data_IF_411771332645
#
_entry.id   IF_411771332645
#
_cell.length_a   1.000
_cell.length_b   1.000
_cell.length_c   1.000
_cell.angle_alpha   90.00
_cell.angle_beta   90.00
_cell.angle_gamma   90.00
#
_symmetry.space_group_name_H-M   'P 1'
#
loop_
_entity.id
_entity.type
_entity.pdbx_description
1 polymer ?
#
# COMPACT_ATOMS: atom_id res chain seq x y z
N UNK A 1 42.60 6.13 -8.36
CA UNK A 1 41.82 4.76 -9.49
C UNK A 1 41.07 3.60 -8.69
N UNK A 2 41.44 3.75 -7.22
CA UNK A 2 40.23 2.86 -5.95
C UNK A 2 39.27 3.94 -5.42
N UNK A 3 39.98 5.05 -4.77
CA UNK A 3 38.53 6.04 -4.41
C UNK A 3 37.95 5.80 -5.07
N UNK A 4 37.89 6.44 -6.68
CA UNK A 4 36.87 6.64 -7.51
C UNK A 4 35.99 5.66 -8.01
N UNK A 5 36.52 4.04 -7.46
CA UNK A 5 35.55 3.05 -7.81
C UNK A 5 34.64 2.89 -6.74
N UNK A 6 34.90 3.30 -5.76
CA UNK A 6 33.95 3.19 -4.31
C UNK A 6 32.84 4.64 -4.49
N UNK A 7 33.57 5.28 -4.82
CA UNK A 7 32.45 6.31 -5.22
C UNK A 7 31.88 6.05 -6.19
N UNK A 8 31.90 5.72 -7.23
CA UNK A 8 31.52 5.59 -8.14
C UNK A 8 29.61 4.08 -8.05
N UNK A 9 30.64 2.75 -7.13
CA UNK A 9 29.48 2.48 -6.61
C UNK A 9 28.61 2.84 -5.57
N UNK A 10 28.97 4.08 -4.20
CA UNK A 10 28.34 4.23 -3.36
C UNK A 10 26.86 4.97 -4.41
N UNK A 11 27.36 6.25 -5.63
CA UNK A 11 26.85 6.70 -6.09
C UNK A 11 25.73 5.79 -7.10
N UNK A 12 26.16 4.45 -7.63
CA UNK A 12 25.08 4.06 -8.75
C UNK A 12 24.04 3.14 -7.66
N UNK A 13 24.20 2.72 -6.23
CA UNK A 13 23.42 2.22 -5.35
C UNK A 13 22.60 3.46 -4.99
N UNK A 14 22.71 4.20 -4.71
CA UNK A 14 22.11 5.43 -4.12
C UNK A 14 21.20 5.53 -5.28
N UNK A 15 21.57 6.03 -6.82
CA UNK A 15 20.44 6.37 -7.95
C UNK A 15 19.74 5.15 -8.21
N UNK A 16 19.79 3.83 -7.29
CA UNK A 16 19.59 2.44 -7.37
C UNK A 16 17.77 2.49 -6.73
N UNK A 17 18.22 3.23 -5.72
CA UNK A 17 17.48 3.61 -4.23
C UNK A 17 16.80 4.90 -4.71
N UNK A 18 17.01 5.94 -5.06
CA UNK A 18 16.70 7.64 -5.48
C UNK A 18 15.57 6.88 -6.91
N UNK A 19 15.95 6.18 -8.00
CA UNK A 19 15.16 5.65 -8.92
C UNK A 19 13.75 4.45 -8.48
N UNK A 20 13.98 3.94 -7.46
CA UNK A 20 13.47 2.81 -6.66
C UNK A 20 12.07 3.43 -5.79
N UNK A 21 12.77 4.89 -5.43
CA UNK A 21 11.87 5.34 -4.08
C UNK A 21 11.29 6.00 -5.04
N UNK A 22 11.52 6.61 -6.27
CA UNK A 22 10.87 8.06 -6.95
C UNK A 22 10.13 6.98 -7.77
N UNK A 23 10.62 5.79 -8.16
CA UNK A 23 9.39 5.23 -9.52
C UNK A 23 8.20 4.24 -8.08
N UNK A 24 8.48 4.21 -6.86
CA UNK A 24 7.32 4.14 -5.77
C UNK A 24 6.39 5.41 -5.50
N UNK A 25 7.21 6.51 -5.41
CA UNK A 25 6.44 7.50 -5.08
C UNK A 25 5.51 8.39 -6.72
N UNK A 26 6.30 7.64 -7.78
CA UNK A 26 5.52 8.18 -9.24
C UNK A 26 4.58 7.07 -9.34
N UNK A 27 4.47 5.67 -8.81
CA UNK A 27 3.24 4.96 -8.94
C UNK A 27 1.81 5.41 -7.76
N UNK A 28 1.99 5.75 -6.91
CA UNK A 28 1.88 7.07 -5.90
C UNK A 28 0.59 7.97 -7.02
N UNK A 29 1.50 8.67 -7.45
CA UNK A 29 1.26 10.36 -8.44
C UNK A 29 0.08 10.04 -9.04
N UNK A 30 0.15 8.71 -9.69
CA UNK A 30 -0.96 8.71 -10.83
C UNK A 30 -2.01 7.19 -10.56
N UNK A 31 -1.94 7.46 -9.67
CA UNK A 31 -3.26 6.59 -9.08
C UNK A 31 -3.77 6.85 -7.91
N UNK A 32 -4.69 7.99 -7.77
CA UNK A 32 -6.02 8.07 -7.12
C UNK A 32 -6.70 7.98 -7.85
N UNK A 33 -7.45 6.67 -8.44
CA UNK A 33 -9.02 6.56 -8.29
C UNK A 33 -9.66 6.71 -9.53
N UNK A 34 -9.30 5.65 -10.05
CA UNK A 34 -9.96 4.87 -11.76
C UNK A 34 -10.77 3.59 -10.87
N UNK A 35 -11.46 3.55 -10.14
CA UNK A 35 -12.64 3.01 -9.50
C UNK A 35 -13.82 3.02 -10.45
N UNK A 36 -14.29 2.61 -11.71
CA UNK A 36 -15.10 2.30 -12.48
C UNK A 36 -16.59 2.00 -11.70
N UNK A 37 -17.48 2.70 -11.50
CA UNK A 37 -18.72 2.56 -11.64
C UNK A 37 -19.63 3.28 -12.92
N UNK A 38 -19.73 2.00 -13.62
CA UNK A 38 -20.71 1.61 -14.73
C UNK A 38 -22.09 1.54 -14.03
N UNK A 39 -23.10 2.34 -14.20
CA UNK A 39 -24.39 2.33 -13.66
C UNK A 39 -25.05 3.11 -14.98
N UNK A 40 -24.98 2.27 -15.65
CA UNK A 40 -26.46 3.18 -16.47
C UNK A 40 -27.97 3.07 -16.23
N UNK A 41 -28.07 3.91 -15.89
CA UNK A 41 -29.84 4.11 -15.13
C UNK A 41 -29.70 5.49 -16.01
N UNK A 42 -30.89 5.60 -17.39
CA UNK A 42 -31.83 6.59 -17.90
C UNK A 42 -32.74 6.14 -17.27
N UNK A 43 -33.31 7.47 -16.03
CA UNK A 43 -34.13 7.73 -15.48
C UNK A 43 -34.51 9.03 -15.56
N UNK A 44 -35.01 9.71 -16.87
CA UNK A 44 -36.20 9.91 -16.86
C UNK A 44 -37.12 10.87 -15.79
N UNK A 45 -37.09 11.89 -16.38
CA UNK A 45 -38.07 13.13 -15.35
C UNK A 45 -39.23 12.78 -15.02
N UNK A 46 -39.68 12.84 -13.92
CA UNK A 46 -40.84 12.96 -13.28
C UNK A 46 -40.74 13.99 -12.14
N UNK A 47 -40.95 15.54 -12.18
CA UNK A 47 -41.26 16.22 -11.39
C UNK A 47 -42.54 16.09 -10.36
N UNK A 48 -42.73 15.98 -9.15
CA UNK A 48 -43.87 16.52 -8.29
C UNK A 48 -44.70 15.88 -7.33
N UNK A 49 -44.20 14.98 -6.02
CA UNK A 49 -45.37 15.43 -5.04
C UNK A 49 -45.09 15.66 -3.68
N UNK A 50 -45.90 16.31 -3.43
CA UNK A 50 -46.03 16.69 -1.60
C UNK A 50 -46.48 16.12 -0.41
N UNK A 51 -45.68 16.76 0.73
CA UNK A 51 -46.76 16.93 1.81
C UNK A 51 -46.48 15.63 3.13
N UNK A 52 -45.93 16.06 4.01
CA UNK A 52 -46.79 15.92 5.31
C UNK A 52 -46.01 15.23 6.73
N UNK A 53 -45.77 15.89 7.55
CA UNK A 53 -45.48 15.17 8.89
C UNK A 53 -46.18 14.33 9.49
N UNK A 54 -45.00 13.30 10.54
CA UNK A 54 -45.76 12.88 11.47
C UNK A 54 -44.59 12.26 12.62
N UNK A 55 -44.32 12.94 13.97
CA UNK A 55 -43.31 12.33 14.19
C UNK A 55 -43.68 11.40 15.27
N UNK A 56 -42.75 10.78 15.78
CA UNK A 56 -42.58 10.29 17.28
C UNK A 56 -42.90 8.05 17.39
N UNK A 57 -42.47 7.72 18.23
CA UNK A 57 -41.07 7.53 18.64
C UNK A 57 -40.96 6.14 19.30
N UNK A 58 -39.59 5.45 19.36
CA UNK A 58 -38.64 4.54 20.26
C UNK A 58 -39.23 3.27 19.67
N UNK A 59 -37.96 2.42 18.92
CA UNK A 59 -37.56 1.11 19.59
C UNK A 59 -36.43 1.06 18.96
N UNK A 60 -35.88 1.23 20.29
CA UNK A 60 -34.26 0.97 20.62
C UNK A 60 -34.02 -0.56 20.82
N UNK A 61 -34.04 -1.23 19.27
CA UNK A 61 -33.07 -2.58 19.81
C UNK A 61 -31.16 -2.49 19.74
N UNK A 62 -30.58 -2.07 20.05
CA UNK A 62 -29.13 -2.10 20.18
C UNK A 62 -28.66 -2.98 19.52
N UNK A 63 -28.43 -3.08 18.29
CA UNK A 63 -27.77 -4.06 17.61
C UNK A 63 -26.37 -3.83 18.07
N UNK A 64 -25.51 -4.09 18.88
CA UNK A 64 -24.06 -4.27 18.99
C UNK A 64 -23.76 -4.19 17.59
N UNK A 65 -23.47 -3.28 16.66
CA UNK A 65 -22.18 -3.91 16.00
C UNK A 65 -20.89 -4.01 16.55
N UNK A 66 -21.18 -5.21 16.46
CA UNK A 66 -19.97 -6.12 16.80
C UNK A 66 -18.79 -5.76 15.74
N UNK A 67 -17.91 -4.78 16.14
CA UNK A 67 -16.56 -4.23 15.06
C UNK A 67 -16.26 -5.41 14.39
N UNK A 68 -16.50 -5.85 13.67
CA UNK A 68 -15.47 -6.70 12.72
C UNK A 68 -14.29 -6.09 12.68
N UNK A 69 -13.35 -5.90 13.45
CA UNK A 69 -11.92 -4.96 13.05
C UNK A 69 -11.47 -5.70 11.99
N UNK A 70 -11.11 -6.08 11.18
CA UNK A 70 -10.19 -6.65 10.20
C UNK A 70 -9.33 -6.76 10.48
N UNK A 71 -8.28 -7.49 10.69
CA UNK A 71 -7.18 -8.12 11.25
C UNK A 71 -5.85 -7.44 10.19
N UNK A 72 -5.74 -6.20 10.22
CA UNK A 72 -4.52 -6.38 9.18
C UNK A 72 -3.36 -6.90 9.36
N UNK A 73 -2.83 -7.83 8.71
CA UNK A 73 -1.89 -8.68 9.13
C UNK A 73 -0.83 -8.21 7.77
N UNK A 74 0.45 -8.42 8.00
CA UNK A 74 1.48 -8.27 7.10
C UNK A 74 2.35 -9.18 7.56
N UNK A 75 3.27 -9.73 6.34
CA UNK A 75 4.87 -10.78 6.39
C UNK A 75 5.25 -10.90 5.21
N UNK A 76 6.68 -11.62 5.76
CA UNK A 76 7.33 -11.15 4.48
C UNK A 76 8.16 -13.08 4.48
N UNK A 77 8.11 -13.43 3.32
CA UNK A 77 9.16 -15.43 3.31
C UNK A 77 10.04 -14.72 2.23
N UNK A 78 10.92 -14.93 3.32
CA UNK A 78 12.55 -15.07 2.48
C UNK A 78 13.06 -16.35 1.53
N UNK A 79 13.35 -16.38 0.54
CA UNK A 79 13.37 -17.44 -0.14
C UNK A 79 14.76 -17.06 -1.19
N UNK A 80 15.73 -17.49 -0.06
CA UNK A 80 17.51 -16.88 -0.42
C UNK A 80 17.51 -15.22 -0.34
N UNK A 81 17.77 -15.00 -0.75
CA UNK A 81 18.28 -13.47 -1.48
C UNK A 81 16.50 -12.89 -2.18
N UNK A 82 15.98 -13.51 -2.28
CA UNK A 82 14.21 -13.35 -2.90
C UNK A 82 13.55 -12.94 -1.66
N UNK A 83 12.97 -11.90 -1.43
CA UNK A 83 11.83 -11.42 -0.22
C UNK A 83 10.85 -11.82 -1.31
N UNK A 84 9.70 -12.73 -0.97
CA UNK A 84 7.79 -12.61 -1.07
C UNK A 84 7.60 -12.10 -0.36
N UNK A 85 6.42 -11.02 -0.32
CA UNK A 85 6.03 -9.89 0.62
C UNK A 85 4.54 -10.26 0.85
N UNK A 86 3.49 -10.51 2.03
CA UNK A 86 2.03 -10.66 1.89
C UNK A 86 1.76 -10.15 2.74
N UNK A 87 0.55 -9.75 2.27
CA UNK A 87 -0.52 -9.19 3.22
C UNK A 87 -2.05 -8.36 3.53
N UNK A 88 -2.73 -8.65 4.12
CA UNK A 88 -4.17 -8.12 3.98
C UNK A 88 -4.78 -7.06 4.03
N UNK A 89 -3.57 -5.74 4.44
CA UNK A 89 -3.65 -4.36 3.71
C UNK A 89 -2.73 -4.34 3.37
N UNK A 90 -2.65 -2.68 2.71
CA UNK A 90 -2.04 -2.23 2.07
C UNK A 90 -0.58 -1.34 2.43
N UNK A 91 -1.33 -0.77 3.76
CA UNK A 91 0.03 -0.46 4.76
C UNK A 91 1.02 -1.70 5.25
N UNK A 92 0.02 -2.91 5.99
CA UNK A 92 1.14 -3.73 6.53
C UNK A 92 1.72 -4.22 5.03
N UNK A 93 1.55 -4.51 3.96
CA UNK A 93 1.75 -4.83 2.96
C UNK A 93 3.20 -4.15 2.69
N UNK A 94 2.90 -2.81 2.46
CA UNK A 94 3.86 -1.75 2.55
C UNK A 94 5.18 -1.85 3.24
N UNK A 95 4.52 -1.89 4.55
CA UNK A 95 5.61 -1.62 5.84
C UNK A 95 6.25 -2.69 5.80
N UNK A 96 5.92 -3.90 5.53
CA UNK A 96 6.65 -5.40 5.48
C UNK A 96 7.55 -5.11 4.08
N UNK A 97 7.27 -4.66 2.90
CA UNK A 97 8.20 -4.61 1.24
C UNK A 97 9.51 -3.80 2.04
N UNK A 98 9.25 -2.60 3.04
CA UNK A 98 10.05 -1.76 2.99
C UNK A 98 11.00 -2.79 3.57
N UNK A 99 10.55 -3.17 5.00
CA UNK A 99 11.57 -4.20 6.17
C UNK A 99 12.50 -4.70 5.14
N UNK A 100 11.41 -5.56 4.31
CA UNK A 100 12.31 -6.68 3.39
C UNK A 100 13.33 -6.37 2.76
N UNK A 101 13.49 -5.18 2.09
CA UNK A 101 14.04 -4.53 1.06
C UNK A 101 15.38 -4.12 1.92
N UNK A 102 15.32 -3.22 3.11
CA UNK A 102 16.08 -2.96 3.67
C UNK A 102 17.30 -4.15 4.62
N UNK A 103 16.66 -5.66 4.82
CA UNK A 103 17.27 -6.62 5.35
C UNK A 103 18.00 -7.09 4.28
N UNK A 104 17.30 -7.34 3.10
CA UNK A 104 17.98 -7.73 1.81
C UNK A 104 19.24 -7.16 1.13
N UNK A 105 19.10 -5.85 1.18
CA UNK A 105 20.62 -4.67 0.90
C UNK A 105 21.67 -5.19 2.24
N UNK A 106 20.87 -4.72 3.68
CA UNK A 106 21.76 -5.36 4.39
C UNK A 106 22.90 -6.71 4.29
N UNK A 107 21.77 -7.89 4.07
CA UNK A 107 22.46 -9.38 4.26
C UNK A 107 23.30 -8.82 2.96
N UNK A 108 23.31 -8.46 1.59
CA UNK A 108 23.80 -8.53 0.17
C UNK A 108 25.24 -7.68 1.06
N UNK A 109 25.10 -6.52 1.45
CA UNK A 109 26.14 -5.96 1.50
C UNK A 109 26.96 -6.98 2.71
N UNK A 110 26.58 -7.12 3.76
CA UNK A 110 27.14 -8.24 4.51
C UNK A 110 28.50 -9.36 3.77
N UNK A 111 27.13 -10.19 3.14
CA UNK A 111 27.69 -11.32 2.08
C UNK A 111 29.21 -10.71 0.87
N UNK A 112 28.74 -9.36 0.33
CA UNK A 112 29.67 -8.93 -0.44
C UNK A 112 30.91 -8.67 0.07
N UNK A 113 30.66 -7.82 1.17
CA UNK A 113 32.10 -7.46 2.31
C UNK A 113 32.59 -8.57 3.11
N UNK A 114 32.32 -9.51 3.27
CA UNK A 114 32.37 -11.04 3.67
C UNK A 114 33.36 -11.76 2.30
N UNK A 115 33.20 -11.44 0.98
CA UNK A 115 33.39 -11.72 0.17
C UNK A 115 34.61 -11.45 -0.72
N UNK A 116 35.04 -10.10 -0.61
CA UNK A 116 35.86 -9.58 -0.92
C UNK A 116 36.67 -9.84 0.14
#
# INVERSE_FOLDING_TARGET
MLFSIGILTILIGFLLIMIGVALSLYQEYRSTQSYSNRTDTLERDSRFESTSNSESPLHEKTSERKGESEIKAGGVIMLGPIPIIFGSDKESTKTAAILAIILMLLSLLILRSSLI
#
